data_IF_719478411806
#
_entry.id   IF_719478411806
#
_cell.length_a   1.000
_cell.length_b   1.000
_cell.length_c   1.000
_cell.angle_alpha   90.00
_cell.angle_beta   90.00
_cell.angle_gamma   90.00
#
_symmetry.space_group_name_H-M   'P 1'
#
loop_
_entity.id
_entity.type
_entity.pdbx_description
1 polymer ?
#
# COMPACT_ATOMS: atom_id res chain seq x y z
N UNK A 1 -11.93 -3.26 11.97
CA UNK A 1 -10.69 -3.25 11.32
C UNK A 1 -10.67 -3.38 9.76
N UNK A 2 -10.34 -3.10 8.84
CA UNK A 2 -10.48 -3.13 7.27
C UNK A 2 -9.57 -4.55 6.60
N UNK A 3 -10.38 -5.23 5.58
CA UNK A 3 -9.93 -6.14 5.08
C UNK A 3 -9.10 -5.45 3.62
N UNK A 4 -8.30 -6.24 2.88
CA UNK A 4 -7.92 -6.02 1.47
C UNK A 4 -8.90 -5.84 0.72
N UNK A 5 -9.75 -6.71 0.61
CA UNK A 5 -10.59 -6.35 -0.17
C UNK A 5 -11.49 -5.33 -0.31
N UNK A 6 -11.29 -4.94 0.50
CA UNK A 6 -12.06 -3.11 0.29
C UNK A 6 -11.69 -2.31 -0.20
N UNK A 7 -10.28 -2.88 -1.10
CA UNK A 7 -9.72 -1.83 -2.26
C UNK A 7 -9.49 -2.42 -2.95
N UNK A 8 -9.86 -1.35 -4.48
CA UNK A 8 -9.26 -1.55 -5.91
C UNK A 8 -7.72 -2.14 -6.55
N UNK A 9 -6.92 -1.23 -5.80
CA UNK A 9 -5.49 -1.55 -5.87
C UNK A 9 -4.85 -2.19 -5.03
N UNK A 10 -3.68 -2.87 -4.68
CA UNK A 10 -3.05 -2.74 -4.00
C UNK A 10 -1.83 -2.87 -4.81
N UNK A 11 -1.06 -1.98 -3.95
CA UNK A 11 0.81 -1.00 -4.25
C UNK A 11 1.32 -1.22 -3.16
N UNK A 12 2.33 -2.28 -3.56
CA UNK A 12 3.38 -2.30 -2.38
C UNK A 12 4.61 -2.01 -2.87
N UNK A 13 5.28 -0.88 -1.86
CA UNK A 13 6.13 -0.24 -2.08
C UNK A 13 7.00 -0.95 -0.94
N UNK A 14 8.42 -1.08 -2.30
CA UNK A 14 9.88 -1.34 -2.12
C UNK A 14 10.53 -0.24 -1.66
N UNK A 15 11.30 -0.20 -0.21
CA UNK A 15 12.51 0.91 -0.15
C UNK A 15 13.04 1.06 -0.98
N UNK A 16 12.87 1.90 -2.03
CA UNK A 16 13.46 3.04 -2.75
C UNK A 16 14.26 4.23 -2.57
N UNK A 17 15.33 4.15 -2.82
CA UNK A 17 15.88 6.00 -2.27
C UNK A 17 15.00 6.91 -2.47
N UNK A 18 13.39 6.77 -3.19
CA UNK A 18 12.27 7.70 -3.07
C UNK A 18 11.99 8.37 -2.57
N UNK A 19 10.89 8.96 -2.18
CA UNK A 19 10.08 9.15 -0.71
C UNK A 19 8.67 8.68 -1.51
N UNK A 20 7.68 7.98 -0.02
CA UNK A 20 6.35 7.52 -0.24
C UNK A 20 5.13 7.65 -1.80
N UNK A 21 5.87 9.46 -1.70
CA UNK A 21 4.43 10.20 -2.63
C UNK A 21 4.58 10.12 -3.60
N UNK A 22 6.13 9.98 -4.21
CA UNK A 22 6.89 9.56 -5.89
C UNK A 22 6.58 8.21 -6.36
N UNK A 23 6.76 7.24 -5.32
CA UNK A 23 6.67 5.76 -5.84
C UNK A 23 5.29 5.57 -6.07
N UNK A 24 3.78 5.96 -5.46
CA UNK A 24 2.66 5.88 -5.62
C UNK A 24 2.04 7.06 -6.41
N UNK A 25 2.89 7.96 -6.92
CA UNK A 25 2.70 8.80 -8.14
C UNK A 25 2.89 8.26 -9.57
N UNK A 26 3.42 6.97 -9.38
CA UNK A 26 4.25 6.37 -10.74
C UNK A 26 2.89 5.42 -11.02
N UNK A 27 2.27 4.77 -10.04
CA UNK A 27 1.19 4.23 -10.60
C UNK A 27 0.10 5.05 -10.49
N UNK A 28 -0.15 5.66 -12.17
CA UNK A 28 -1.79 5.94 -12.56
C UNK A 28 -2.35 4.64 -12.36
N UNK A 29 -3.81 4.96 -12.03
CA UNK A 29 -4.96 3.98 -12.02
C UNK A 29 -6.35 4.84 -12.53
N UNK A 30 -7.48 3.87 -12.64
CA UNK A 30 -8.52 4.69 -13.07
C UNK A 30 -9.06 5.93 -12.17
N UNK A 31 -9.51 6.22 -12.96
CA UNK A 31 -10.59 7.27 -11.32
C UNK A 31 -11.06 6.35 -10.63
N UNK A 32 -11.67 7.53 -8.91
CA UNK A 32 -12.37 6.68 -8.12
C UNK A 32 -11.86 5.48 -7.35
N UNK A 33 -10.81 5.52 -7.32
CA UNK A 33 -10.48 4.07 -6.95
C UNK A 33 -9.54 3.64 -5.69
N UNK A 34 -10.54 2.65 -4.16
CA UNK A 34 -9.63 3.15 -3.25
C UNK A 34 -8.23 2.11 -3.57
N UNK A 35 -6.79 2.52 -2.99
CA UNK A 35 -5.83 1.91 -3.41
C UNK A 35 -5.26 2.08 -1.89
N UNK A 36 -5.03 0.54 -1.33
CA UNK A 36 -4.37 0.02 -0.42
C UNK A 36 -2.58 0.11 -1.04
N UNK A 37 -1.62 0.99 -0.07
CA UNK A 37 -0.68 1.14 0.13
C UNK A 37 0.31 0.26 1.21
N UNK A 38 1.14 -0.79 0.79
CA UNK A 38 1.86 -1.35 1.64
C UNK A 38 3.51 -0.24 1.87
N UNK A 39 3.50 0.28 2.54
CA UNK A 39 4.94 0.91 2.67
C UNK A 39 6.17 -0.09 3.35
N UNK A 40 5.97 -1.18 3.46
CA UNK A 40 7.04 -2.33 3.91
C UNK A 40 7.81 -1.98 5.04
N UNK A 41 7.04 -1.84 6.26
CA UNK A 41 8.08 -1.93 7.54
C UNK A 41 9.25 -2.72 7.19
N UNK A 42 10.85 -1.94 7.56
CA UNK A 42 11.46 -2.13 8.23
C UNK A 42 11.11 -1.63 9.61
N UNK A 43 11.32 -2.59 10.61
CA UNK A 43 11.06 -2.01 11.96
C UNK A 43 10.35 -1.71 12.93
N UNK A 44 8.80 -2.44 12.63
CA UNK A 44 7.89 -2.81 13.60
C UNK A 44 6.64 -1.56 14.25
N UNK A 45 6.74 -0.25 13.52
CA UNK A 45 6.05 0.52 14.51
C UNK A 45 4.39 -0.49 13.77
N UNK A 46 3.11 0.28 14.22
CA UNK A 46 1.69 0.07 14.29
C UNK A 46 1.26 0.69 12.79
N UNK A 47 1.40 1.55 11.90
CA UNK A 47 0.92 2.22 10.94
C UNK A 47 1.45 1.91 9.51
N UNK A 48 1.53 0.64 9.06
CA UNK A 48 2.33 0.03 7.91
C UNK A 48 1.34 0.00 6.67
N UNK A 49 0.21 0.94 7.06
CA UNK A 49 -0.45 0.48 5.54
C UNK A 49 -1.46 2.08 5.67
N UNK A 50 -1.55 2.23 3.84
CA UNK A 50 -1.86 3.63 3.70
C UNK A 50 -3.08 3.32 2.63
N UNK A 51 -4.34 3.87 3.13
CA UNK A 51 -5.51 4.29 1.91
C UNK A 51 -5.42 5.68 1.68
N UNK A 52 -5.09 5.50 0.53
CA UNK A 52 -5.28 6.54 -0.62
C UNK A 52 -6.91 6.56 -1.94
N UNK A 53 -7.40 7.48 -2.03
CA UNK A 53 -8.54 7.01 -3.36
C UNK A 53 -7.46 8.17 -4.43
N UNK A 54 -8.11 7.39 -5.94
CA UNK A 54 -7.72 8.38 -7.06
C UNK A 54 -8.75 9.64 -7.68
N UNK A 55 -8.13 10.52 -7.48
CA UNK A 55 -8.80 11.41 -8.04
C UNK A 55 -9.73 11.30 -9.52
N UNK A 56 -10.45 12.51 -10.14
CA UNK A 56 -10.89 12.75 -11.22
C UNK A 56 -10.26 12.23 -12.74
N UNK A 57 -9.01 12.24 -12.42
CA UNK A 57 -7.91 12.46 -13.07
C UNK A 57 -6.90 10.95 -13.22
N UNK A 58 -7.80 10.18 -12.70
CA UNK A 58 -6.85 8.52 -12.38
C UNK A 58 -5.55 8.46 -11.09
N UNK A 59 -5.22 9.72 -10.87
CA UNK A 59 -4.10 9.97 -10.12
C UNK A 59 -4.19 9.58 -8.66
N UNK A 60 -3.64 8.92 -8.03
CA UNK A 60 -3.49 9.32 -6.68
C UNK A 60 -3.52 10.65 -5.61
N UNK A 61 -5.08 10.81 -5.37
CA UNK A 61 -5.36 11.82 -4.37
C UNK A 61 -4.86 12.12 -3.05
N UNK A 62 -3.86 12.68 -2.72
CA UNK A 62 -2.73 12.37 -1.65
C UNK A 62 -3.70 13.59 -0.47
N UNK A 63 -4.62 14.18 -0.67
CA UNK A 63 -5.54 15.20 0.65
C UNK A 63 -6.56 13.66 1.22
N UNK A 64 -6.71 12.48 0.35
CA UNK A 64 -7.37 11.25 0.93
C UNK A 64 -6.44 10.17 2.01
N UNK A 65 -5.29 10.66 2.09
CA UNK A 65 -4.13 10.08 2.75
C UNK A 65 -4.39 9.75 3.95
N UNK A 66 -4.53 8.60 4.65
CA UNK A 66 -4.80 8.40 5.66
C UNK A 66 -4.11 6.58 6.05
N UNK A 67 -3.76 6.48 7.44
CA UNK A 67 -3.35 5.23 7.95
C UNK A 67 -4.50 4.57 8.40
N UNK A 68 -4.35 2.83 7.94
CA UNK A 68 -5.17 1.86 8.06
C UNK A 68 -5.09 0.93 8.87
N UNK A 69 -5.61 -0.03 9.42
CA UNK A 69 -5.01 -1.07 10.13
C UNK A 69 -6.05 -2.05 9.19
N UNK A 70 -5.28 -3.25 8.97
CA UNK A 70 -5.78 -5.09 8.57
C UNK A 70 -5.97 -5.48 9.00
N UNK A 71 -7.32 -6.81 9.02
CA UNK A 71 -7.30 -7.92 9.25
C UNK A 71 -6.41 -8.73 9.42
N UNK A 72 -5.99 -9.76 10.63
CA UNK A 72 -5.04 -10.52 10.66
C UNK A 72 -4.71 -11.18 8.88
N UNK A 73 -5.76 -11.67 8.92
CA UNK A 73 -5.84 -12.65 7.41
C UNK A 73 -5.41 -11.58 6.65
N UNK A 74 -5.90 -10.31 6.01
CA UNK A 74 -5.26 -9.27 5.19
C UNK A 74 -4.10 -9.17 5.44
N UNK A 75 -3.51 -9.19 6.61
CA UNK A 75 -2.47 -8.94 6.67
C UNK A 75 -1.03 -10.23 6.46
N UNK A 76 -1.71 -11.56 6.60
CA UNK A 76 -1.04 -12.55 5.90
C UNK A 76 -1.09 -12.50 4.70
N UNK A 77 -2.31 -12.03 3.73
CA UNK A 77 -2.32 -11.93 2.06
C UNK A 77 -1.40 -11.20 1.65
N UNK A 78 -1.14 -9.86 2.27
CA UNK A 78 -0.64 -8.68 1.72
C UNK A 78 1.26 -9.86 1.86
N UNK A 79 1.48 -10.09 2.77
CA UNK A 79 2.90 -10.75 2.75
C UNK A 79 3.15 -11.71 2.06
N UNK A 80 1.74 -12.45 1.69
CA UNK A 80 1.96 -13.62 0.43
C UNK A 80 2.37 -12.91 -0.83
N UNK A 81 1.54 -11.75 -1.34
CA UNK A 81 1.66 -11.25 -2.30
C UNK A 81 3.12 -10.36 -2.70
N UNK A 82 4.00 -9.75 -1.23
CA UNK A 82 5.16 -9.67 -0.82
C UNK A 82 6.35 -10.62 -1.85
N UNK A 83 6.19 -11.62 -1.15
CA UNK A 83 7.18 -12.94 -1.80
C UNK A 83 6.68 -13.33 -2.83
N UNK A 84 5.70 -13.49 -3.46
CA UNK A 84 5.34 -13.52 -5.33
C UNK A 84 6.39 -12.10 -5.71
N UNK A 85 6.21 -11.21 -5.02
CA UNK A 85 6.49 -9.81 -6.02
C UNK A 85 8.51 -10.00 -5.96
N UNK A 86 9.14 -11.28 -5.23
CA UNK A 86 10.32 -11.15 -5.12
C UNK A 86 10.84 -10.55 -3.81
N UNK A 87 9.77 -9.89 -3.24
CA UNK A 87 10.36 -8.63 -2.23
C UNK A 87 10.74 -9.92 -1.07
N UNK A 88 12.16 -10.38 -1.05
CA UNK A 88 12.02 -11.32 0.10
C UNK A 88 13.25 -10.20 1.60
N UNK A 89 12.37 -9.66 2.59
CA UNK A 89 12.86 -9.21 3.53
C UNK A 89 13.21 -10.11 4.38
N UNK A 90 14.57 -10.79 4.62
CA UNK A 90 15.22 -11.54 5.27
C UNK A 90 15.64 -11.15 6.55
N UNK A 91 14.92 -10.87 7.83
CA UNK A 91 15.55 -10.20 8.76
C UNK A 91 16.54 -11.13 9.37
N UNK A 92 17.71 -11.07 8.87
CA UNK A 92 18.66 -10.93 9.88
C UNK A 92 18.99 -10.35 11.69
#
# INVERSE_FOLDING_TARGET
>A
MKSIKDYDVFISIQHKDQPIYEQIKITATAPHKKILVDTFRVNGEEDRFLEICSGDDGKPDFTTLRHVRLDEDSIKEANKALIISGTIYTKE
#
